data_IF_184187598317
#
_entry.id   IF_184187598317
#
_cell.length_a   1.000
_cell.length_b   1.000
_cell.length_c   1.000
_cell.angle_alpha   90.00
_cell.angle_beta   90.00
_cell.angle_gamma   90.00
#
_symmetry.space_group_name_H-M   'P 1'
#
loop_
_entity.id
_entity.type
_entity.pdbx_description
1 polymer ?
#
# COMPACT_ATOMS: atom_id res chain seq x y z
N UNK A 1 1.99 -16.03 -1.13
CA UNK A 1 2.58 -14.63 -1.06
C UNK A 1 2.66 -14.32 0.23
N UNK A 2 4.03 -13.97 0.56
CA UNK A 2 4.53 -13.40 1.56
C UNK A 2 5.30 -11.83 1.01
N UNK A 3 5.12 -11.17 1.53
CA UNK A 3 6.14 -9.65 1.11
C UNK A 3 7.01 -10.00 1.96
N UNK A 4 8.23 -10.15 2.19
CA UNK A 4 9.16 -9.36 2.41
C UNK A 4 10.52 -8.46 2.46
N UNK A 5 11.51 -7.96 3.18
CA UNK A 5 12.44 -7.06 2.97
C UNK A 5 11.74 -5.79 1.97
N UNK A 6 10.53 -5.13 2.49
CA UNK A 6 10.26 -3.67 1.95
C UNK A 6 11.14 -2.66 2.74
N UNK A 7 11.95 -2.04 1.39
CA UNK A 7 12.92 -1.18 2.08
C UNK A 7 11.82 0.51 1.86
N UNK A 8 11.93 0.90 3.48
CA UNK A 8 11.04 2.45 2.95
C UNK A 8 11.94 3.42 2.63
N UNK A 9 11.59 3.95 1.49
CA UNK A 9 12.10 5.65 1.42
C UNK A 9 10.89 6.74 1.64
N UNK A 10 11.10 6.77 2.78
CA UNK A 10 10.77 8.26 3.02
C UNK A 10 10.76 9.86 2.31
N UNK A 11 10.09 9.86 1.73
CA UNK A 11 9.77 11.14 0.67
C UNK A 11 8.97 12.83 1.38
N UNK A 12 9.81 13.77 1.32
CA UNK A 12 9.13 14.82 1.60
C UNK A 12 8.66 15.60 0.78
N UNK A 13 7.19 15.74 0.61
CA UNK A 13 6.50 16.33 -0.37
C UNK A 13 6.93 17.71 -0.62
N UNK A 14 6.72 18.45 -1.98
CA UNK A 14 7.38 20.17 -1.80
C UNK A 14 6.32 20.64 -0.59
N UNK A 15 7.11 21.77 -0.16
CA UNK A 15 6.27 22.38 1.29
C UNK A 15 5.16 23.34 1.32
N UNK A 16 3.76 22.60 0.91
CA UNK A 16 2.86 23.16 1.08
C UNK A 16 2.59 24.05 2.67
N UNK A 17 2.83 25.21 2.54
CA UNK A 17 2.60 26.58 3.73
C UNK A 17 1.35 26.29 5.03
N UNK A 18 0.83 24.97 4.66
CA UNK A 18 -0.03 24.50 5.90
C UNK A 18 0.02 22.99 6.57
N UNK A 19 1.22 22.22 6.36
CA UNK A 19 1.52 21.34 7.29
C UNK A 19 2.40 20.44 6.86
N UNK A 20 3.34 20.28 7.43
CA UNK A 20 4.61 19.36 7.18
C UNK A 20 3.95 17.67 7.31
N UNK A 21 3.64 17.21 5.89
CA UNK A 21 3.35 16.00 6.02
C UNK A 21 4.58 14.97 5.19
N UNK A 22 4.74 13.85 5.73
CA UNK A 22 5.90 13.61 4.52
C UNK A 22 5.13 12.06 4.08
N UNK A 23 5.58 11.80 2.83
CA UNK A 23 4.59 10.22 2.14
C UNK A 23 6.02 9.46 2.48
N UNK A 24 5.58 7.75 2.25
CA UNK A 24 6.82 6.58 2.00
C UNK A 24 6.34 5.98 1.18
N UNK A 25 7.66 5.32 0.40
CA UNK A 25 7.18 4.37 -0.72
C UNK A 25 7.96 3.13 0.01
N UNK A 26 7.74 2.45 -0.03
CA UNK A 26 8.20 0.74 0.22
C UNK A 26 8.35 -0.21 -1.11
N UNK A 27 9.77 -0.21 -1.55
CA UNK A 27 10.24 -0.84 -2.57
C UNK A 27 10.25 -2.47 -2.12
N UNK A 28 9.86 -3.44 -3.27
CA UNK A 28 10.43 -4.99 -2.73
C UNK A 28 9.92 -5.31 -4.46
N UNK A 29 11.08 -6.62 -4.59
CA UNK A 29 11.45 -7.53 -5.58
C UNK A 29 9.71 -8.30 -5.95
N UNK A 30 8.59 -8.36 -4.84
CA UNK A 30 7.79 -9.15 -5.42
C UNK A 30 6.56 -8.34 -6.15
N UNK A 31 6.03 -9.89 -6.87
CA UNK A 31 5.00 -8.90 -7.66
C UNK A 31 3.60 -8.78 -6.64
N UNK A 32 2.91 -7.84 -6.82
CA UNK A 32 1.69 -7.19 -6.30
C UNK A 32 0.26 -7.40 -7.30
N UNK A 33 0.76 -7.23 -8.40
CA UNK A 33 -0.09 -7.70 -9.15
C UNK A 33 -1.46 -8.68 -8.82
N UNK A 34 -0.87 -10.34 -8.60
CA UNK A 34 -1.90 -10.75 -8.40
C UNK A 34 -2.86 -10.52 -6.60
N UNK A 35 -2.73 -9.80 -6.04
CA UNK A 35 -3.26 -9.88 -4.77
C UNK A 35 -4.12 -8.50 -5.00
N UNK A 36 -4.04 -7.59 -5.88
CA UNK A 36 -4.59 -6.40 -5.85
C UNK A 36 -6.03 -6.33 -6.40
N UNK A 37 -6.62 -7.80 -7.03
CA UNK A 37 -8.03 -7.64 -7.17
C UNK A 37 -8.83 -8.06 -6.06
N UNK A 38 -7.92 -8.70 -5.28
CA UNK A 38 -8.54 -9.36 -3.73
C UNK A 38 -8.79 -7.81 -2.94
N UNK A 39 -7.42 -6.85 -2.72
CA UNK A 39 -7.32 -5.85 -2.07
C UNK A 39 -8.51 -5.19 -2.91
N UNK A 40 -8.88 -4.69 -4.03
CA UNK A 40 -9.96 -4.55 -4.47
C UNK A 40 -11.22 -4.35 -4.61
N UNK A 41 -11.55 -5.81 -3.56
CA UNK A 41 -12.59 -6.77 -3.06
C UNK A 41 -12.85 -6.46 -1.65
N UNK A 42 -11.97 -6.22 -0.91
CA UNK A 42 -11.99 -5.80 0.68
C UNK A 42 -11.94 -4.98 0.93
N UNK A 43 -11.15 -3.74 0.69
CA UNK A 43 -11.36 -2.38 0.71
C UNK A 43 -12.04 -1.46 0.71
N UNK A 44 -13.07 -0.59 1.22
CA UNK A 44 -13.79 0.81 1.32
C UNK A 44 -13.24 1.41 0.29
N UNK A 45 -13.90 1.44 -0.81
CA UNK A 45 -13.72 2.81 -2.03
C UNK A 45 -12.47 2.82 -2.49
N UNK A 46 -11.85 1.52 -2.73
CA UNK A 46 -10.55 0.96 -3.83
C UNK A 46 -11.13 1.32 -4.96
N UNK A 47 -10.11 1.55 -5.82
CA UNK A 47 -9.73 1.95 -7.39
C UNK A 47 -9.14 0.98 -8.13
N UNK A 48 -9.08 -0.15 -8.32
CA UNK A 48 -8.06 -1.04 -9.77
C UNK A 48 -8.31 -0.20 -11.02
N UNK A 49 -7.02 0.07 -11.45
CA UNK A 49 -6.66 0.64 -12.43
C UNK A 49 -5.99 -0.48 -12.98
N UNK A 50 -6.96 -1.45 -14.39
CA UNK A 50 -6.48 -2.68 -14.37
C UNK A 50 -4.91 -2.39 -15.78
N UNK A 51 -5.60 -1.57 -16.36
CA UNK A 51 -4.28 -0.93 -17.80
C UNK A 51 -3.11 -0.22 -17.07
N UNK A 52 -2.96 0.09 -15.73
CA UNK A 52 -2.15 0.78 -15.64
C UNK A 52 -1.48 -0.52 -14.19
N UNK A 53 -2.25 -1.34 -14.30
CA UNK A 53 -1.76 -2.25 -12.62
C UNK A 53 -1.43 -1.15 -11.36
N UNK A 54 -2.63 -0.67 -11.08
CA UNK A 54 -2.18 0.70 -9.91
C UNK A 54 -3.61 0.09 -9.06
N UNK A 55 -3.28 -0.13 -7.91
CA UNK A 55 -4.77 -0.09 -6.89
C UNK A 55 -4.19 1.32 -6.26
N UNK A 56 -5.56 2.08 -6.09
CA UNK A 56 -5.62 2.76 -4.75
C UNK A 56 -6.73 3.02 -3.87
N UNK A 57 -6.37 2.87 -2.35
CA UNK A 57 -7.83 2.81 -1.37
C UNK A 57 -6.84 4.01 -0.35
N UNK A 58 -7.69 4.42 0.78
CA UNK A 58 -7.42 5.22 1.43
C UNK A 58 -7.71 3.63 2.83
N UNK A 59 -6.44 3.47 3.66
CA UNK A 59 -6.17 2.85 5.19
C UNK A 59 -5.50 3.66 6.05
N UNK A 60 -6.13 3.48 7.43
CA UNK A 60 -5.89 4.20 8.70
C UNK A 60 -5.93 5.95 8.19
N UNK A 61 -6.89 6.40 7.73
CA UNK A 61 -6.94 7.70 7.28
C UNK A 61 -5.89 8.34 5.91
N UNK A 62 -4.77 7.82 5.72
CA UNK A 62 -4.34 7.83 4.58
C UNK A 62 -4.13 7.65 3.04
N UNK A 63 -3.90 7.96 2.39
CA UNK A 63 -3.86 7.58 0.58
C UNK A 63 -2.97 6.46 0.19
N UNK A 64 -3.18 5.23 0.19
CA UNK A 64 -2.30 4.11 -0.64
C UNK A 64 -2.81 4.24 -1.89
N UNK A 65 -1.06 3.93 -2.35
CA UNK A 65 -1.36 3.54 -3.68
C UNK A 65 -0.40 2.48 -3.85
N UNK A 66 -0.89 1.42 -4.98
CA UNK A 66 -0.18 -0.17 -4.56
C UNK A 66 -0.18 -0.16 -6.10
N UNK A 67 1.26 -0.39 -6.95
CA UNK A 67 2.06 -0.93 -7.94
C UNK A 67 2.99 -2.21 -7.76
N UNK A 68 3.09 -2.74 -8.63
CA UNK A 68 3.69 -4.54 -8.98
C UNK A 68 4.87 -4.14 -8.07
N UNK A 69 5.52 -3.59 -7.87
CA UNK A 69 7.20 -3.35 -6.83
C UNK A 69 7.09 -2.63 -5.70
N UNK A 70 5.66 -1.58 -5.84
CA UNK A 70 5.96 -0.83 -4.82
C UNK A 70 4.63 -0.30 -4.15
N UNK A 71 4.32 0.20 -2.87
CA UNK A 71 3.69 0.74 -2.35
C UNK A 71 3.84 1.72 -1.50
N UNK A 72 2.95 3.12 -2.16
CA UNK A 72 2.90 4.39 -1.11
C UNK A 72 2.03 4.66 -0.46
N UNK A 73 2.31 5.12 0.62
CA UNK A 73 1.81 5.92 1.64
C UNK A 73 1.84 7.54 2.05
N UNK A 74 0.48 8.13 1.75
CA UNK A 74 0.78 9.57 1.70
C UNK A 74 0.14 10.48 2.97
N UNK A 75 0.30 11.26 3.06
CA UNK A 75 0.17 12.72 4.22
C UNK A 75 0.26 12.25 5.57
N UNK A 76 1.46 11.39 6.08
CA UNK A 76 2.09 11.22 7.61
C UNK A 76 2.43 12.38 7.95
N UNK A 77 2.69 12.18 9.00
CA UNK A 77 3.18 13.34 10.54
C UNK A 77 4.58 13.32 10.10
N UNK A 78 5.46 12.24 10.29
CA UNK A 78 6.36 12.05 10.56
C UNK A 78 7.15 10.90 9.55
N UNK A 79 8.42 10.64 9.70
CA UNK A 79 8.79 9.15 9.34
C UNK A 79 8.89 8.21 10.62
N UNK A 80 8.83 8.32 11.55
CA UNK A 80 8.07 7.16 12.63
C UNK A 80 6.92 6.70 12.35
N UNK A 81 6.01 7.02 11.87
CA UNK A 81 4.36 7.54 11.57
C UNK A 81 4.44 6.37 10.04
N UNK A 82 5.84 6.82 9.03
CA UNK A 82 6.02 6.54 7.93
C UNK A 82 6.11 5.16 7.49
N UNK A 83 7.06 4.78 8.54
CA UNK A 83 7.85 2.75 9.04
C UNK A 83 6.71 2.83 9.36
N UNK A 84 6.08 2.61 10.19
CA UNK A 84 4.67 1.81 10.89
C UNK A 84 3.55 1.67 10.24
N UNK A 85 3.16 2.99 9.41
CA UNK A 85 2.18 2.87 8.39
C UNK A 85 2.38 1.52 7.11
N UNK A 86 3.63 1.47 6.64
CA UNK A 86 4.21 0.65 5.93
C UNK A 86 4.49 -0.55 6.14
N UNK A 87 4.65 -1.12 7.76
CA UNK A 87 4.80 -2.46 8.72
C UNK A 87 3.19 -2.73 9.09
N UNK A 88 2.14 -1.80 8.95
CA UNK A 88 0.54 -2.19 9.13
C UNK A 88 -0.32 -2.70 7.50
N UNK A 89 0.79 -1.78 5.93
CA UNK A 89 0.18 -1.71 5.45
C UNK A 89 0.76 -3.32 4.56
N UNK A 90 1.82 -3.47 4.96
CA UNK A 90 2.63 -4.83 4.79
C UNK A 90 2.04 -6.36 5.54
N UNK A 91 0.99 -5.92 6.33
CA UNK A 91 0.64 -6.94 7.43
C UNK A 91 -1.10 -7.21 6.79
N UNK A 92 -1.46 -6.30 6.22
CA UNK A 92 -2.97 -5.73 5.50
C UNK A 92 -3.01 -6.90 4.21
N UNK A 93 -1.63 -6.41 3.18
CA UNK A 93 -1.25 -7.18 2.17
C UNK A 93 -1.49 -8.66 2.65
N UNK A 94 -0.40 -9.08 3.32
CA UNK A 94 0.00 -10.83 3.28
C UNK A 94 -1.05 -11.41 3.84
N UNK A 95 -2.10 -10.89 5.19
CA UNK A 95 -3.70 -11.11 5.28
C UNK A 95 -4.65 -11.44 4.24
N UNK A 96 -4.57 -10.69 3.58
CA UNK A 96 -5.44 -10.55 2.29
C UNK A 96 -5.26 -11.66 1.22
N UNK A 97 -3.89 -11.81 1.19
CA UNK A 97 -3.15 -12.82 0.19
C UNK A 97 -3.58 -14.41 0.95
N UNK A 98 -3.66 -14.48 2.15
CA UNK A 98 -3.63 -15.26 2.71
C UNK A 98 -4.92 -16.17 3.38
N UNK A 99 -6.01 -15.15 2.88
CA UNK A 99 -7.44 -15.37 3.34
C UNK A 99 -7.50 -15.69 1.21
N UNK A 100 -7.12 -15.07 0.59
CA UNK A 100 -7.21 -15.55 -0.46
C UNK A 100 -6.85 -16.99 -1.50
N UNK A 101 -6.14 -17.02 -0.39
CA UNK A 101 -5.67 -18.74 -1.29
C UNK A 101 -6.83 -19.80 -0.44
N UNK A 102 -7.75 -19.44 0.38
CA UNK A 102 -9.04 -20.11 0.81
C UNK A 102 -10.07 -20.17 0.10
N UNK A 103 -10.17 -18.90 -1.00
CA UNK A 103 -11.41 -18.58 -1.79
C UNK A 103 -11.03 -19.63 -2.57
N UNK A 104 -12.45 -20.68 -2.94
CA UNK A 104 -12.38 -21.55 -4.34
C UNK A 104 -12.84 -20.29 -5.28
N UNK A 105 -11.65 -20.89 -6.48
CA UNK A 105 -12.09 -19.87 -7.69
C UNK A 105 -12.88 -20.71 -8.33
N UNK A 106 -13.71 -19.94 -8.45
CA UNK A 106 -15.06 -20.16 -9.28
C UNK A 106 -15.29 -20.03 -10.40
#
# INVERSE_FOLDING_TARGET
>A
MLLRDVKPEVVLPPCDYGRETVNVIGRFEKDLSPVMPYLNATQSKALYHRAANILRFRFEGHQVTLQPHEMAVSGLADADEAVEALARLQRLINETWRVALFLPTS
#
